data_IF_221913515337
#
_entry.id   IF_221913515337
#
_cell.length_a   1.000
_cell.length_b   1.000
_cell.length_c   1.000
_cell.angle_alpha   90.00
_cell.angle_beta   90.00
_cell.angle_gamma   90.00
#
_symmetry.space_group_name_H-M   'P 1'
#
loop_
_entity.id
_entity.type
_entity.pdbx_description
1 polymer ?
#
# COMPACT_ATOMS: atom_id res chain seq x y z
N UNK A 1 10.29 -28.66 39.01
CA UNK A 1 10.52 -29.09 37.39
C UNK A 1 10.80 -27.79 36.47
N UNK A 2 11.43 -26.83 36.51
CA UNK A 2 12.37 -27.51 35.33
C UNK A 2 11.73 -26.67 34.02
N UNK A 3 12.05 -25.72 33.45
CA UNK A 3 13.28 -25.16 33.26
C UNK A 3 13.69 -24.98 31.68
N UNK A 4 14.04 -24.21 31.19
CA UNK A 4 15.15 -23.66 30.14
C UNK A 4 14.23 -22.71 28.87
N UNK A 5 14.70 -21.70 28.92
CA UNK A 5 15.11 -20.29 27.86
C UNK A 5 15.47 -20.51 27.01
N UNK A 6 14.94 -20.48 25.37
CA UNK A 6 15.83 -20.37 24.64
C UNK A 6 15.37 -18.54 23.98
N UNK A 7 16.33 -17.76 24.03
CA UNK A 7 16.70 -16.68 23.19
C UNK A 7 16.46 -17.07 21.72
N UNK A 8 15.69 -16.52 20.84
CA UNK A 8 15.78 -16.38 19.29
C UNK A 8 15.93 -15.45 18.66
N UNK A 9 16.72 -14.41 19.15
CA UNK A 9 16.37 -13.43 17.61
C UNK A 9 16.84 -13.85 16.46
N UNK A 10 15.71 -13.27 15.56
CA UNK A 10 15.85 -13.88 14.15
C UNK A 10 16.11 -12.76 13.82
N UNK A 11 16.98 -12.03 12.89
CA UNK A 11 17.61 -10.92 11.77
C UNK A 11 16.28 -11.04 10.80
N UNK A 12 15.93 -9.45 10.73
CA UNK A 12 15.17 -9.27 9.45
C UNK A 12 16.40 -8.37 8.72
N UNK A 13 16.70 -9.51 7.24
CA UNK A 13 17.28 -9.21 6.45
C UNK A 13 16.30 -8.24 5.45
N UNK A 14 16.81 -6.75 5.64
CA UNK A 14 16.67 -5.94 4.58
C UNK A 14 17.04 -6.30 3.07
N UNK A 15 16.26 -6.49 2.66
CA UNK A 15 16.62 -6.93 0.78
C UNK A 15 16.04 -5.66 0.27
N UNK A 16 16.72 -4.61 -0.48
CA UNK A 16 16.81 -3.41 -1.06
C UNK A 16 16.32 -3.54 -2.29
N UNK A 17 14.95 -2.69 -3.20
CA UNK A 17 15.09 -2.78 -4.22
C UNK A 17 16.01 -2.31 -5.22
N UNK A 18 15.80 -2.48 -6.27
CA UNK A 18 16.96 -1.87 -7.01
C UNK A 18 16.32 -0.80 -8.15
N UNK A 19 16.79 0.17 -8.40
CA UNK A 19 16.40 1.21 -8.92
C UNK A 19 17.18 1.33 -10.10
N UNK A 20 16.24 1.04 -11.22
CA UNK A 20 16.57 1.09 -13.04
C UNK A 20 15.95 2.37 -13.80
N UNK A 21 16.80 3.16 -13.85
CA UNK A 21 16.95 3.96 -15.34
C UNK A 21 16.74 3.49 -16.34
N UNK A 22 15.79 3.88 -17.29
CA UNK A 22 15.59 3.72 -18.58
C UNK A 22 16.32 4.94 -19.49
N UNK A 23 16.96 3.88 -20.81
CA UNK A 23 17.49 4.80 -21.36
C UNK A 23 18.98 4.00 -22.43
N UNK A 24 17.92 3.71 -23.58
CA UNK A 24 18.72 3.27 -25.12
C UNK A 24 17.68 3.66 -25.86
N UNK A 25 17.81 4.22 -26.96
CA UNK A 25 17.99 3.76 -28.27
C UNK A 25 19.36 4.43 -29.19
N UNK A 26 19.58 3.32 -29.79
CA UNK A 26 19.95 2.99 -31.36
C UNK A 26 21.60 2.27 -31.78
N UNK A 27 21.23 1.21 -32.36
CA UNK A 27 21.88 0.94 -33.66
C UNK A 27 23.32 0.93 -33.67
N UNK A 28 23.97 -0.18 -34.59
CA UNK A 28 25.73 -0.07 -35.28
C UNK A 28 26.05 -1.02 -34.03
N UNK A 29 26.52 -2.62 -34.58
CA UNK A 29 27.16 -2.76 -35.71
C UNK A 29 28.98 -2.61 -35.54
N UNK A 30 29.47 -3.41 -34.60
CA UNK A 30 30.98 -3.78 -35.78
C UNK A 30 31.77 -5.31 -34.70
N UNK A 31 31.72 -6.07 -35.59
CA UNK A 31 32.22 -7.41 -35.57
C UNK A 31 33.68 -6.86 -36.04
N UNK A 32 35.25 -7.37 -35.48
CA UNK A 32 36.23 -7.57 -35.52
C UNK A 32 36.90 -8.28 -34.74
N UNK A 33 36.59 -9.49 -34.89
CA UNK A 33 38.41 -10.71 -33.98
C UNK A 33 39.56 -10.10 -34.69
N UNK A 34 40.37 -9.78 -33.97
CA UNK A 34 41.65 -10.67 -33.77
C UNK A 34 42.27 -11.98 -32.86
N UNK A 35 42.14 -12.91 -33.16
CA UNK A 35 43.59 -13.84 -33.04
C UNK A 35 44.84 -13.69 -31.84
N UNK A 36 44.94 -14.22 -30.88
CA UNK A 36 45.83 -14.98 -31.12
C UNK A 36 46.10 -16.47 -29.57
N UNK A 37 46.05 -17.87 -30.12
CA UNK A 37 46.24 -19.02 -30.34
C UNK A 37 47.56 -19.33 -29.14
N UNK A 38 47.38 -19.83 -28.06
CA UNK A 38 48.48 -21.52 -27.74
C UNK A 38 48.62 -21.09 -26.06
N UNK A 39 48.35 -21.97 -25.71
CA UNK A 39 48.58 -23.22 -25.70
C UNK A 39 49.46 -24.02 -24.88
N UNK A 40 49.59 -24.93 -23.95
CA UNK A 40 50.09 -25.74 -23.00
C UNK A 40 50.01 -25.15 -21.33
N UNK A 41 50.09 -25.71 -20.20
CA UNK A 41 49.93 -27.40 -19.80
C UNK A 41 51.30 -27.62 -18.86
N UNK A 42 51.29 -27.88 -18.00
CA UNK A 42 52.51 -28.73 -16.87
C UNK A 42 53.20 -27.57 -16.35
N UNK A 43 52.79 -27.91 -14.99
CA UNK A 43 53.25 -29.41 -14.25
C UNK A 43 54.94 -29.15 -13.40
N UNK A 44 54.98 -29.13 -12.13
CA UNK A 44 55.95 -29.26 -11.66
C UNK A 44 57.10 -27.87 -11.25
N UNK A 45 56.98 -27.76 -10.02
CA UNK A 45 57.76 -28.56 -8.74
C UNK A 45 58.89 -28.70 -8.35
N UNK A 46 58.83 -27.80 -7.43
CA UNK A 46 60.49 -27.95 -6.27
C UNK A 46 61.68 -27.75 -7.47
N UNK A 47 62.74 -26.74 -6.54
CA UNK A 47 63.46 -27.10 -5.39
C UNK A 47 64.46 -25.90 -5.48
N UNK A 48 65.23 -24.95 -4.74
CA UNK A 48 65.79 -25.83 -3.35
C UNK A 48 66.37 -24.73 -2.80
N UNK A 49 66.11 -24.93 -1.37
CA UNK A 49 67.62 -24.38 -0.24
C UNK A 49 68.12 -22.88 -0.39
N UNK A 50 68.33 -22.82 1.18
CA UNK A 50 68.01 -23.23 1.94
C UNK A 50 67.87 -21.66 3.26
N UNK A 51 67.22 -21.27 4.10
CA UNK A 51 67.74 -21.24 5.65
C UNK A 51 69.41 -20.44 5.30
N UNK A 52 69.73 -19.56 6.47
CA UNK A 52 69.30 -19.91 7.69
C UNK A 52 69.77 -18.62 8.18
N UNK A 53 69.37 -18.04 9.54
CA UNK A 53 70.29 -16.98 10.46
C UNK A 53 70.58 -15.54 10.36
N UNK A 54 70.18 -14.60 10.81
CA UNK A 54 69.87 -14.83 12.20
C UNK A 54 70.71 -13.64 12.64
N UNK A 55 69.97 -12.86 13.57
CA UNK A 55 70.63 -11.93 14.78
C UNK A 55 71.76 -10.42 14.16
N UNK A 56 71.02 -9.47 14.80
CA UNK A 56 71.24 -7.96 15.44
C UNK A 56 72.69 -7.39 14.39
N UNK A 57 71.99 -6.20 14.11
CA UNK A 57 72.47 -5.28 14.90
C UNK A 57 71.72 -3.67 14.32
N UNK A 58 71.67 -2.57 15.25
CA UNK A 58 71.26 -1.15 15.28
C UNK A 58 72.56 -0.65 14.88
N UNK A 59 72.82 0.55 14.19
CA UNK A 59 73.06 1.66 14.62
C UNK A 59 72.33 2.81 13.93
N UNK A 60 71.33 3.54 15.10
CA UNK A 60 71.64 4.70 16.11
C UNK A 60 72.49 5.45 15.26
N UNK A 61 72.30 6.64 14.64
CA UNK A 61 72.29 7.88 15.00
C UNK A 61 71.04 8.89 14.79
N UNK A 62 70.62 10.07 15.45
CA UNK A 62 69.74 10.91 16.24
C UNK A 62 69.31 11.76 14.78
N UNK A 63 68.15 11.28 14.54
CA UNK A 63 67.75 12.80 14.44
C UNK A 63 66.24 12.87 15.59
N UNK A 64 66.32 13.30 16.35
CA UNK A 64 64.90 13.75 16.90
C UNK A 64 64.11 15.12 16.61
N UNK A 65 63.07 14.82 15.43
CA UNK A 65 62.39 16.18 15.12
C UNK A 65 62.27 16.78 16.29
N UNK A 66 62.02 17.95 16.38
CA UNK A 66 62.26 18.69 17.81
C UNK A 66 60.60 18.72 18.28
N UNK A 67 61.01 18.32 19.23
CA UNK A 67 59.43 18.38 20.70
C UNK A 67 58.89 19.68 20.18
N UNK A 68 58.21 19.60 19.42
CA UNK A 68 57.37 20.83 19.32
C UNK A 68 56.90 21.62 20.69
N UNK A 69 57.34 22.66 21.13
CA UNK A 69 56.70 22.99 22.72
C UNK A 69 55.64 22.71 22.35
N UNK A 70 54.54 22.43 23.28
CA UNK A 70 53.36 22.49 23.58
C UNK A 70 53.07 24.02 24.10
N UNK A 71 52.97 24.67 22.94
CA UNK A 71 52.99 26.44 23.41
C UNK A 71 51.43 26.06 23.77
N UNK A 72 51.35 26.00 24.70
CA UNK A 72 50.16 25.78 25.60
C UNK A 72 50.02 27.03 26.00
N UNK A 73 48.81 27.78 24.96
CA UNK A 73 48.81 29.15 25.48
C UNK A 73 47.03 29.18 26.13
N UNK A 74 47.11 29.19 27.45
CA UNK A 74 45.98 29.11 28.06
C UNK A 74 45.23 30.34 27.94
N UNK A 75 45.19 30.89 27.23
CA UNK A 75 44.02 31.56 26.21
C UNK A 75 43.63 30.91 25.13
N UNK A 76 44.11 30.23 24.63
CA UNK A 76 43.67 29.25 23.60
C UNK A 76 42.82 27.92 24.06
N UNK A 77 43.25 27.27 24.94
CA UNK A 77 42.80 26.36 25.87
C UNK A 77 41.44 26.93 26.59
N UNK A 78 40.91 27.95 27.36
CA UNK A 78 40.51 28.53 28.06
C UNK A 78 39.11 29.12 26.82
N UNK A 79 39.28 29.34 25.62
CA UNK A 79 38.94 29.72 24.04
C UNK A 79 38.30 28.27 23.67
N UNK A 80 39.16 26.80 23.37
CA UNK A 80 38.99 25.86 23.18
C UNK A 80 37.57 25.11 24.27
N UNK A 81 37.53 25.10 25.18
CA UNK A 81 36.93 24.79 26.29
C UNK A 81 35.66 25.53 26.35
N UNK A 82 35.49 26.54 26.38
CA UNK A 82 34.39 27.45 26.27
C UNK A 82 33.39 26.41 24.79
N UNK A 83 34.19 27.02 23.98
CA UNK A 83 34.04 26.41 22.36
C UNK A 83 33.24 24.74 22.61
N UNK A 84 34.01 23.64 23.26
CA UNK A 84 33.23 22.33 23.51
C UNK A 84 32.57 22.28 24.62
N UNK A 85 32.53 23.11 25.43
CA UNK A 85 30.90 23.45 26.43
C UNK A 85 29.81 23.88 25.31
N UNK A 86 29.88 25.02 24.83
CA UNK A 86 29.20 25.28 23.97
C UNK A 86 28.37 24.24 22.60
N UNK A 87 29.63 23.82 22.12
CA UNK A 87 29.25 22.55 21.37
C UNK A 87 28.34 21.27 22.14
N UNK A 88 29.01 20.48 23.19
CA UNK A 88 28.27 19.82 23.84
C UNK A 88 26.54 20.01 24.37
N UNK A 89 26.33 21.13 24.62
CA UNK A 89 25.10 21.87 25.33
C UNK A 89 24.36 21.89 23.72
N UNK A 90 24.94 22.77 22.68
CA UNK A 90 23.91 22.70 21.30
C UNK A 90 23.89 21.17 21.00
N UNK A 91 24.73 20.22 20.83
CA UNK A 91 24.50 18.83 20.59
C UNK A 91 23.55 18.01 21.80
N UNK A 92 23.60 18.10 22.77
CA UNK A 92 22.24 17.68 23.55
C UNK A 92 20.87 18.32 23.01
N UNK A 93 20.99 19.49 22.95
CA UNK A 93 19.45 19.84 22.34
C UNK A 93 19.59 19.58 21.53
N UNK A 94 20.06 19.67 20.50
CA UNK A 94 19.88 19.13 19.10
C UNK A 94 19.14 17.27 18.97
N UNK A 95 20.04 16.74 19.75
CA UNK A 95 19.75 15.27 20.34
C UNK A 95 18.28 15.38 20.71
N UNK A 96 18.11 15.78 21.74
CA UNK A 96 16.73 15.66 22.55
C UNK A 96 15.83 16.25 21.74
N UNK A 97 15.56 17.11 20.87
CA UNK A 97 15.09 17.67 20.05
C UNK A 97 14.57 16.62 19.06
N UNK A 98 15.26 15.73 18.28
CA UNK A 98 15.14 14.83 17.15
C UNK A 98 14.70 13.26 17.89
N UNK A 99 15.11 13.15 19.15
CA UNK A 99 14.01 12.13 19.88
C UNK A 99 12.83 12.23 20.55
N UNK A 100 12.22 13.44 20.39
CA UNK A 100 11.03 14.39 20.67
C UNK A 100 10.66 13.98 19.24
N UNK A 101 10.52 14.67 18.15
CA UNK A 101 10.26 14.40 16.77
C UNK A 101 9.72 13.10 16.51
N UNK A 102 11.03 12.27 16.96
CA UNK A 102 10.83 10.92 16.35
C UNK A 102 9.84 10.17 17.27
N UNK A 103 10.04 10.42 18.87
CA UNK A 103 8.46 10.08 19.54
C UNK A 103 7.19 10.53 19.19
N UNK A 104 7.35 11.37 18.85
CA UNK A 104 5.74 12.54 18.48
C UNK A 104 5.23 11.48 17.21
N UNK A 105 6.12 11.61 16.29
CA UNK A 105 5.78 10.88 14.92
C UNK A 105 5.40 8.99 15.56
N UNK A 106 5.65 8.23 16.13
CA UNK A 106 5.79 7.22 16.30
C UNK A 106 4.52 7.30 17.14
N UNK A 107 4.05 8.27 18.02
CA UNK A 107 2.32 8.47 19.19
C UNK A 107 1.55 8.68 18.68
N UNK A 108 1.94 9.94 17.55
CA UNK A 108 0.63 9.62 16.55
C UNK A 108 0.11 9.19 16.28
N UNK A 109 0.07 7.82 15.69
CA UNK A 109 -0.52 6.78 15.05
C UNK A 109 -1.72 6.13 15.64
N UNK A 110 -1.15 5.77 16.86
CA UNK A 110 -2.10 4.97 18.24
C UNK A 110 -3.00 6.20 19.05
N UNK A 111 -2.41 7.52 18.96
CA UNK A 111 -3.16 8.34 19.68
C UNK A 111 -4.61 8.93 18.77
N UNK A 112 -4.14 9.25 17.40
CA UNK A 112 -5.42 9.35 16.02
C UNK A 112 -6.31 7.86 16.23
N UNK A 113 -5.41 6.65 16.69
CA UNK A 113 -6.56 5.79 16.76
C UNK A 113 -7.56 5.47 17.89
N UNK A 114 -7.09 6.01 19.10
CA UNK A 114 -7.82 6.05 20.22
C UNK A 114 -9.18 7.18 19.79
N UNK A 115 -8.92 8.40 19.37
CA UNK A 115 -9.28 9.56 19.13
C UNK A 115 -10.91 8.80 17.80
N UNK A 116 -10.33 8.30 16.79
CA UNK A 116 -10.75 7.87 16.09
C UNK A 116 -12.36 6.74 16.49
N UNK A 117 -11.89 5.89 17.21
CA UNK A 117 -12.14 5.11 18.20
C UNK A 117 -13.19 5.46 19.15
N UNK A 118 -13.46 6.84 19.29
CA UNK A 118 -13.80 7.58 20.57
C UNK A 118 -15.23 8.78 19.99
N UNK A 119 -14.50 8.74 18.46
CA UNK A 119 -15.18 10.22 18.38
C UNK A 119 -16.26 9.24 17.05
N UNK A 120 -16.11 8.07 16.54
CA UNK A 120 -16.68 7.63 15.20
C UNK A 120 -16.51 8.21 13.74
N UNK A 121 -15.14 9.24 13.95
CA UNK A 121 -15.51 10.00 12.88
C UNK A 121 -14.61 8.94 11.82
N UNK A 122 -13.81 8.23 12.02
CA UNK A 122 -12.54 7.34 10.88
C UNK A 122 -13.12 5.92 10.42
N UNK A 123 -14.61 5.42 10.31
CA UNK A 123 -14.36 4.33 10.38
C UNK A 123 -14.11 2.86 10.02
N UNK A 124 -13.00 2.82 10.92
CA UNK A 124 -12.19 2.44 11.10
C UNK A 124 -12.60 0.97 11.79
N UNK A 125 -12.68 -0.37 11.03
CA UNK A 125 -13.31 -1.81 11.53
C UNK A 125 -12.52 -1.95 13.01
N UNK A 126 -13.74 -2.46 13.69
CA UNK A 126 -13.22 -3.57 14.43
C UNK A 126 -13.65 -5.01 13.51
N UNK A 127 -12.38 -5.28 13.07
CA UNK A 127 -12.02 -6.46 12.63
C UNK A 127 -12.89 -7.92 13.59
N UNK A 128 -14.63 -7.57 13.24
CA UNK A 128 -15.27 -8.92 13.63
C UNK A 128 -16.72 -8.32 13.91
N UNK A 129 -17.27 -7.32 13.68
CA UNK A 129 -18.80 -6.60 14.19
C UNK A 129 -19.60 -6.39 12.56
N UNK A 130 -18.80 -6.81 11.41
CA UNK A 130 -19.45 -6.41 10.34
C UNK A 130 -20.74 -7.48 9.76
N UNK A 131 -19.98 -9.04 10.99
CA UNK A 131 -21.03 -9.86 11.02
C UNK A 131 -22.28 -10.06 11.91
N UNK A 132 -21.82 -9.46 13.02
CA UNK A 132 -22.62 -9.56 14.22
C UNK A 132 -23.87 -8.32 14.71
N UNK A 133 -23.36 -6.99 13.53
CA UNK A 133 -24.41 -5.85 13.50
C UNK A 133 -25.72 -6.43 12.85
N UNK A 134 -25.49 -7.09 12.02
CA UNK A 134 -26.54 -7.54 10.71
C UNK A 134 -27.37 -8.48 11.81
N UNK A 135 -27.38 -9.20 12.55
CA UNK A 135 -27.96 -10.40 13.53
C UNK A 135 -28.57 -9.50 14.70
N UNK A 136 -28.47 -8.20 14.76
CA UNK A 136 -28.76 -7.20 16.41
C UNK A 136 -29.45 -6.00 15.69
N UNK A 137 -29.77 -6.03 14.33
CA UNK A 137 -30.39 -4.85 13.63
C UNK A 137 -32.08 -5.30 13.90
N UNK A 138 -32.70 -4.48 14.26
CA UNK A 138 -34.81 -4.81 14.86
C UNK A 138 -34.77 -3.69 13.10
N UNK A 139 -35.43 -4.62 12.67
CA UNK A 139 -36.24 -3.65 10.99
C UNK A 139 -37.40 -3.13 11.59
N UNK A 140 -37.27 -1.76 10.85
CA UNK A 140 -38.47 -0.28 11.39
C UNK A 140 -39.30 -0.73 10.26
N UNK A 141 -40.33 -1.12 10.77
CA UNK A 141 -41.44 -1.95 9.97
C UNK A 141 -42.37 -1.31 9.43
N UNK A 142 -42.60 0.14 9.76
CA UNK A 142 -43.01 1.33 9.47
C UNK A 142 -42.89 2.08 8.18
N UNK A 143 -41.56 1.98 7.90
CA UNK A 143 -41.18 2.89 6.78
C UNK A 143 -40.73 1.67 5.54
N UNK A 144 -41.31 1.88 4.17
CA UNK A 144 -41.13 1.26 3.17
C UNK A 144 -41.10 1.99 2.28
N UNK A 145 -39.63 1.56 1.80
CA UNK A 145 -38.53 2.40 1.45
C UNK A 145 -38.49 1.64 -0.45
N UNK A 146 -39.14 2.30 -1.92
CA UNK A 146 -38.99 1.55 -3.10
C UNK A 146 -37.80 1.45 -3.49
N UNK A 147 -36.91 0.30 -3.61
CA UNK A 147 -35.64 0.56 -4.51
C UNK A 147 -35.91 -0.15 -6.06
N UNK A 148 -35.36 1.39 -6.94
CA UNK A 148 -35.31 0.95 -8.06
C UNK A 148 -33.98 0.56 -8.90
N UNK A 149 -34.01 -0.06 -9.64
CA UNK A 149 -32.96 -0.57 -10.26
C UNK A 149 -32.62 -0.06 -12.12
N UNK A 150 -31.46 0.25 -11.93
CA UNK A 150 -30.85 0.88 -13.21
C UNK A 150 -29.74 0.04 -13.97
N UNK A 151 -29.93 -0.12 -15.13
CA UNK A 151 -28.44 -0.76 -15.63
C UNK A 151 -28.27 -0.07 -17.01
N UNK A 152 -27.36 0.67 -17.10
CA UNK A 152 -26.47 0.67 -18.28
C UNK A 152 -25.15 -0.06 -18.29
N UNK A 153 -25.41 0.95 -20.07
CA UNK A 153 -24.06 0.18 -20.45
C UNK A 153 -23.32 0.95 -21.23
N UNK A 154 -21.47 1.16 -21.37
CA UNK A 154 -21.05 2.05 -21.82
C UNK A 154 -20.79 1.52 -23.83
N UNK A 155 -21.16 3.03 -24.58
CA UNK A 155 -21.05 2.53 -25.68
C UNK A 155 -19.97 1.82 -26.62
N UNK A 156 -18.90 1.95 -26.00
CA UNK A 156 -17.46 0.41 -26.51
C UNK A 156 -18.23 -0.85 -25.73
N UNK A 157 -18.75 -0.99 -24.58
CA UNK A 157 -19.76 -2.63 -24.50
C UNK A 157 -20.70 -2.99 -25.11
N UNK A 158 -20.45 -3.90 -25.93
CA UNK A 158 -21.68 -4.44 -26.80
C UNK A 158 -22.55 -5.62 -26.03
N UNK A 159 -22.51 -5.25 -24.45
CA UNK A 159 -23.07 -5.97 -23.80
C UNK A 159 -24.51 -6.16 -23.08
N UNK A 160 -26.20 -7.00 -23.63
CA UNK A 160 -26.93 -6.89 -22.83
C UNK A 160 -27.19 -6.61 -21.77
N UNK A 161 -27.23 -5.73 -21.04
CA UNK A 161 -27.36 -5.69 -19.55
C UNK A 161 -28.65 -5.25 -18.63
N UNK A 162 -29.14 -5.91 -18.27
CA UNK A 162 -30.64 -5.22 -17.67
C UNK A 162 -30.98 -5.91 -16.08
N UNK A 163 -31.58 -5.55 -15.27
CA UNK A 163 -32.16 -5.91 -13.97
C UNK A 163 -33.27 -6.67 -14.77
N UNK A 164 -33.34 -7.91 -13.58
CA UNK A 164 -34.41 -8.98 -13.81
C UNK A 164 -35.90 -8.12 -13.07
N UNK A 165 -35.41 -7.30 -11.96
CA UNK A 165 -36.54 -6.76 -11.01
C UNK A 165 -36.21 -5.60 -11.52
N UNK A 166 -37.58 -4.15 -11.88
CA UNK A 166 -37.26 -2.90 -11.91
C UNK A 166 -36.91 -1.85 -10.71
N UNK A 167 -37.93 -3.07 -9.59
CA UNK A 167 -37.94 -2.13 -8.64
C UNK A 167 -38.47 -3.08 -7.10
N UNK A 168 -38.16 -2.96 -6.03
CA UNK A 168 -38.54 -3.71 -4.90
C UNK A 168 -38.72 -2.95 -3.87
N UNK A 169 -39.52 -3.46 -2.91
CA UNK A 169 -39.85 -2.44 -1.69
C UNK A 169 -38.92 -2.63 -0.34
N UNK A 170 -38.31 -2.80 0.19
CA UNK A 170 -38.15 -3.17 1.30
C UNK A 170 -38.07 -2.30 2.88
N UNK A 171 -37.64 -2.39 3.59
CA UNK A 171 -38.02 -2.17 4.98
C UNK A 171 -35.97 -1.80 5.75
N UNK A 172 -36.02 -0.52 5.77
CA UNK A 172 -34.71 -0.30 7.03
C UNK A 172 -34.37 -1.34 7.81
N UNK A 173 -33.26 -1.96 7.91
CA UNK A 173 -32.67 -3.32 8.76
C UNK A 173 -33.32 -4.01 7.68
N UNK A 174 -33.91 -4.40 7.16
CA UNK A 174 -34.15 -5.47 6.29
C UNK A 174 -32.86 -5.60 5.40
N UNK A 175 -32.85 -7.43 5.24
CA UNK A 175 -31.59 -7.55 3.99
C UNK A 175 -32.74 -8.32 2.42
N UNK A 176 -31.82 -7.49 1.51
CA UNK A 176 -32.60 -7.50 0.17
C UNK A 176 -31.55 -8.12 -0.96
N UNK A 177 -32.18 -9.08 -1.87
CA UNK A 177 -31.22 -9.61 -2.93
C UNK A 177 -32.01 -9.23 -4.38
N UNK A 178 -31.23 -8.28 -5.61
CA UNK A 178 -31.19 -8.42 -6.35
C UNK A 178 -30.75 -8.92 -7.74
N UNK A 179 -31.12 -9.10 -8.40
CA UNK A 179 -30.58 -9.85 -9.71
C UNK A 179 -30.37 -9.13 -10.78
N UNK A 180 -29.34 -8.73 -11.41
CA UNK A 180 -28.91 -8.30 -12.72
C UNK A 180 -28.31 -9.93 -13.76
N UNK A 181 -28.99 -9.09 -15.07
CA UNK A 181 -28.82 -10.25 -16.12
C UNK A 181 -27.83 -9.77 -17.19
N UNK A 182 -26.44 -10.36 -17.42
CA UNK A 182 -25.31 -9.50 -18.58
C UNK A 182 -25.26 -11.21 -19.61
N UNK A 183 -25.63 -10.31 -20.89
CA UNK A 183 -25.28 -11.28 -21.84
C UNK A 183 -24.32 -10.56 -22.94
N UNK A 184 -23.28 -11.52 -23.62
CA UNK A 184 -22.51 -11.13 -24.33
C UNK A 184 -22.47 -11.53 -26.06
N UNK A 185 -23.78 -10.79 -26.27
CA UNK A 185 -24.07 -10.86 -28.30
C UNK A 185 -22.67 -11.02 -28.94
N UNK A 186 -21.66 -10.62 -28.69
CA UNK A 186 -20.91 -11.03 -29.53
C UNK A 186 -19.85 -12.08 -30.11
N UNK A 187 -19.07 -12.17 -31.04
CA UNK A 187 -18.16 -13.54 -31.22
C UNK A 187 -16.86 -13.22 -30.10
N UNK A 188 -16.65 -12.82 -29.33
CA UNK A 188 -15.28 -12.67 -28.81
C UNK A 188 -15.80 -12.61 -27.55
N UNK A 189 -14.92 -12.91 -26.59
CA UNK A 189 -14.53 -12.73 -24.88
C UNK A 189 -14.61 -11.44 -24.89
N UNK A 190 -15.15 -10.61 -24.28
CA UNK A 190 -15.45 -9.45 -23.28
C UNK A 190 -15.17 -9.43 -21.92
N UNK A 191 -14.38 -7.96 -20.99
CA UNK A 191 -13.90 -8.05 -20.13
C UNK A 191 -14.53 -6.90 -19.72
N UNK A 192 -15.37 -6.50 -18.81
CA UNK A 192 -16.41 -5.40 -18.44
C UNK A 192 -15.89 -5.37 -16.56
N UNK A 193 -15.62 -3.74 -16.43
CA UNK A 193 -16.15 -3.56 -14.88
C UNK A 193 -17.02 -2.42 -14.77
N UNK A 194 -18.00 -2.63 -13.98
CA UNK A 194 -18.94 -1.99 -13.61
C UNK A 194 -18.33 -1.08 -12.61
N UNK A 195 -19.25 0.22 -12.42
CA UNK A 195 -19.57 1.04 -11.33
C UNK A 195 -20.82 1.40 -11.15
N UNK A 196 -20.81 1.69 -9.66
CA UNK A 196 -22.05 1.81 -9.24
C UNK A 196 -22.79 3.11 -8.44
N UNK A 197 -24.34 3.71 -8.34
CA UNK A 197 -24.37 5.21 -7.76
C UNK A 197 -25.78 4.89 -7.67
N UNK A 198 -25.61 5.66 -6.55
CA UNK A 198 -26.68 5.42 -5.24
C UNK A 198 -27.62 7.15 -5.70
N UNK A 199 -28.66 7.16 -5.76
CA UNK A 199 -29.92 8.29 -5.51
C UNK A 199 -30.77 8.12 -4.93
N UNK A 200 -31.21 9.26 -4.14
CA UNK A 200 -30.78 10.25 -4.01
C UNK A 200 -28.95 10.19 -2.81
N UNK A 201 -27.99 10.86 -3.02
CA UNK A 201 -26.83 11.12 -2.64
C UNK A 201 -26.65 10.78 -0.99
N UNK A 202 -27.48 11.40 -0.59
CA UNK A 202 -27.63 11.50 1.15
C UNK A 202 -28.16 10.21 1.85
N UNK A 203 -28.95 9.39 0.52
CA UNK A 203 -29.18 8.37 1.02
C UNK A 203 -28.46 7.02 0.89
N UNK A 204 -27.54 7.55 0.02
CA UNK A 204 -26.32 6.54 -0.31
C UNK A 204 -25.17 5.97 1.22
N UNK A 205 -25.36 6.97 2.39
CA UNK A 205 -24.54 6.91 3.25
C UNK A 205 -25.53 5.59 4.39
N UNK A 206 -26.23 5.26 4.08
CA UNK A 206 -27.10 4.28 4.75
C UNK A 206 -27.20 3.10 3.87
N UNK A 207 -27.00 3.21 2.34
CA UNK A 207 -27.39 1.90 1.73
C UNK A 207 -25.94 1.19 1.34
N UNK A 208 -25.68 0.41 2.42
CA UNK A 208 -24.47 -0.71 2.65
C UNK A 208 -25.04 -2.00 1.63
N UNK A 209 -24.34 -1.82 0.39
CA UNK A 209 -24.31 -3.40 -0.17
C UNK A 209 -22.89 -4.45 0.63
N UNK A 210 -23.58 -5.63 0.86
CA UNK A 210 -22.39 -6.52 0.98
C UNK A 210 -21.92 -7.10 -0.05
N UNK A 211 -22.56 -7.89 -1.36
CA UNK A 211 -22.05 -9.17 -2.45
C UNK A 211 -22.23 -7.79 -3.46
N UNK A 212 -20.90 -7.81 -4.41
CA UNK A 212 -21.05 -7.04 -5.51
C UNK A 212 -20.14 -7.22 -6.79
N UNK A 213 -20.56 -7.58 -8.18
CA UNK A 213 -19.71 -7.31 -8.76
C UNK A 213 -18.66 -6.06 -9.36
N UNK A 214 -18.68 -5.40 -8.75
CA UNK A 214 -18.26 -3.88 -8.40
C UNK A 214 -16.94 -3.84 -8.46
N UNK A 215 -16.10 -3.56 -9.58
CA UNK A 215 -14.73 -3.14 -9.48
C UNK A 215 -14.18 -4.52 -9.41
N UNK A 216 -14.89 -5.73 -9.96
CA UNK A 216 -14.39 -6.63 -10.31
C UNK A 216 -14.25 -6.68 -11.63
N UNK A 217 -12.92 -7.72 -12.48
CA UNK A 217 -13.28 -7.79 -14.07
C UNK A 217 -14.56 -8.87 -14.25
N UNK A 218 -15.35 -8.74 -15.05
CA UNK A 218 -16.52 -9.82 -15.24
C UNK A 218 -15.74 -10.31 -16.67
N UNK A 219 -15.63 -11.59 -16.85
CA UNK A 219 -15.45 -11.88 -18.06
C UNK A 219 -16.58 -13.19 -18.40
N UNK A 220 -17.06 -12.36 -19.92
CA UNK A 220 -18.18 -13.08 -20.76
C UNK A 220 -17.32 -13.37 -21.81
N UNK A 221 -18.01 -15.04 -22.12
CA UNK A 221 -17.39 -15.70 -23.06
C UNK A 221 -18.53 -15.09 -24.32
N UNK A 222 -18.44 -15.21 -25.54
CA UNK A 222 -19.02 -15.54 -26.60
C UNK A 222 -20.53 -16.17 -26.71
N UNK A 223 -21.65 -14.92 -26.82
CA UNK A 223 -22.93 -15.80 -26.53
C UNK A 223 -23.30 -15.96 -24.89
N UNK A 224 -22.30 -16.17 -23.69
CA UNK A 224 -22.55 -16.24 -22.48
C UNK A 224 -23.48 -15.08 -22.23
N UNK A 225 -24.31 -15.47 -20.98
CA UNK A 225 -25.43 -15.03 -20.17
C UNK A 225 -25.05 -15.70 -19.05
N UNK A 226 -25.24 -14.84 -18.28
CA UNK A 226 -24.94 -14.69 -16.67
C UNK A 226 -26.00 -13.78 -15.67
N UNK A 227 -26.71 -14.40 -14.60
CA UNK A 227 -27.06 -13.53 -13.45
C UNK A 227 -26.26 -13.78 -12.55
N UNK A 228 -25.64 -12.21 -11.79
CA UNK A 228 -25.50 -11.69 -10.87
C UNK A 228 -26.28 -10.68 -10.40
N UNK A 229 -26.44 -11.82 -9.10
CA UNK A 229 -26.87 -11.31 -7.67
C UNK A 229 -26.02 -10.07 -7.08
N UNK A 230 -26.45 -9.27 -6.43
CA UNK A 230 -26.48 -7.97 -5.31
C UNK A 230 -27.02 -8.23 -3.98
N UNK A 231 -26.76 -8.16 -3.06
CA UNK A 231 -27.42 -8.37 -1.72
C UNK A 231 -26.59 -6.83 -0.91
N UNK A 232 -27.85 -6.27 -0.42
CA UNK A 232 -27.73 -5.48 0.23
C UNK A 232 -28.76 -4.92 1.28
N UNK A 233 -28.42 -4.35 2.76
CA UNK A 233 -29.88 -3.53 3.15
C UNK A 233 -29.66 -1.63 3.37
N UNK A 234 -30.50 -1.49 3.70
CA UNK A 234 -30.51 -0.25 4.41
C UNK A 234 -30.39 -0.29 6.01
N UNK A 235 -29.73 0.57 6.11
CA UNK A 235 -29.21 0.77 7.19
C UNK A 235 -30.64 1.61 8.46
N UNK A 236 -31.04 0.48 9.53
CA UNK A 236 -32.22 1.30 10.43
C UNK A 236 -31.66 2.66 10.15
N UNK A 237 -30.72 3.24 10.89
CA UNK A 237 -30.84 4.78 11.46
C UNK A 237 -31.02 5.88 9.99
N UNK A 238 -31.78 5.10 8.80
CA UNK A 238 -32.08 5.76 8.04
C UNK A 238 -33.50 6.51 8.26
N UNK A 239 -34.24 5.56 9.32
CA UNK A 239 -35.69 5.69 9.76
C UNK A 239 -35.59 6.93 10.46
N UNK A 240 -34.34 7.16 11.44
CA UNK A 240 -33.98 8.04 12.21
C UNK A 240 -33.49 9.37 12.29
N UNK A 241 -33.24 9.49 10.91
CA UNK A 241 -32.73 10.74 10.33
C UNK A 241 -33.45 11.64 9.70
N UNK A 242 -33.62 13.36 10.18
CA UNK A 242 -34.68 13.85 9.71
C UNK A 242 -34.83 14.50 8.61
N UNK A 243 -33.37 14.21 7.76
CA UNK A 243 -32.78 14.68 6.58
C UNK A 243 -33.78 13.57 5.50
N UNK A 244 -33.35 12.54 6.17
CA UNK A 244 -34.44 11.40 4.92
C UNK A 244 -35.95 11.72 4.93
N UNK A 245 -36.26 11.67 6.01
CA UNK A 245 -37.69 11.92 6.37
C UNK A 245 -38.76 11.43 4.53
N UNK A 246 -38.61 12.48 3.97
CA UNK A 246 -39.25 12.61 2.42
C UNK A 246 -38.22 11.62 1.35
N UNK A 247 -37.50 10.79 1.77
CA UNK A 247 -36.23 10.12 0.55
C UNK A 247 -37.41 8.41 1.09
N UNK A 248 -38.51 8.31 -0.14
CA UNK A 248 -39.31 7.00 0.08
C UNK A 248 -38.56 5.98 -1.16
N UNK A 249 -37.88 7.03 -2.08
CA UNK A 249 -37.53 6.25 -3.31
C UNK A 249 -35.79 6.04 -3.49
N UNK A 250 -34.92 5.07 -3.71
CA UNK A 250 -33.97 4.87 -3.91
C UNK A 250 -33.36 4.39 -5.24
N UNK A 251 -32.35 4.96 -5.90
CA UNK A 251 -32.20 4.33 -6.87
C UNK A 251 -30.72 3.97 -7.16
N UNK A 252 -30.85 2.33 -7.14
CA UNK A 252 -29.39 1.81 -7.81
C UNK A 252 -29.28 1.72 -9.41
N UNK A 253 -28.36 2.75 -9.48
CA UNK A 253 -27.86 2.55 -10.97
C UNK A 253 -26.42 1.97 -10.75
N UNK A 254 -26.18 1.12 -12.17
CA UNK A 254 -25.55 -0.21 -12.29
C UNK A 254 -24.34 0.81 -14.00
N UNK A 255 -23.78 0.96 -14.02
CA UNK A 255 -22.49 1.55 -15.75
C UNK A 255 -21.79 0.15 -15.58
N UNK A 256 -21.78 -0.15 -16.59
CA UNK A 256 -20.46 -1.29 -16.71
C UNK A 256 -20.17 -0.45 -18.22
N UNK A 257 -18.28 -0.53 -18.22
CA UNK A 257 -17.77 -0.46 -18.94
C UNK A 257 -16.32 -1.50 -19.59
N UNK A 258 -16.23 -0.98 -20.44
CA UNK A 258 -15.27 -2.47 -21.66
C UNK A 258 -13.72 -2.03 -20.65
N UNK A 259 -13.28 -3.04 -19.56
CA UNK A 259 -11.85 -3.53 -19.68
C UNK A 259 -10.90 -3.67 -20.47
N UNK A 260 -10.18 -2.85 -21.92
CA UNK A 260 -9.45 -3.25 -22.17
C UNK A 260 -7.72 -2.83 -21.33
N UNK A 261 -7.41 -4.04 -21.68
CA UNK A 261 -5.87 -4.05 -21.42
C UNK A 261 -5.27 -3.20 -22.19
N UNK A 262 -4.94 -1.81 -21.67
CA UNK A 262 -4.05 -0.72 -22.03
C UNK A 262 -5.00 0.56 -22.14
N UNK A 263 -5.84 0.41 -21.77
CA UNK A 263 -6.25 2.07 -21.49
C UNK A 263 -5.80 3.09 -20.14
N UNK A 264 -4.90 3.46 -20.32
CA UNK A 264 -4.11 4.23 -18.81
C UNK A 264 -5.33 4.76 -18.85
N UNK A 265 -6.11 4.95 -18.13
CA UNK A 265 -6.62 6.15 -17.35
C UNK A 265 -6.18 7.27 -16.59
N UNK A 266 -6.34 8.54 -17.17
CA UNK A 266 -5.91 9.46 -16.54
C UNK A 266 -6.13 9.37 -15.22
N UNK A 267 -5.58 9.29 -14.38
CA UNK A 267 -5.30 9.09 -12.43
C UNK A 267 -5.17 11.06 -13.00
N UNK A 268 -6.65 11.70 -12.02
CA UNK A 268 -6.74 12.30 -11.86
C UNK A 268 -5.43 13.27 -11.13
N UNK A 269 -4.66 14.13 -11.69
CA UNK A 269 -3.45 14.61 -11.80
C UNK A 269 -2.92 15.16 -10.21
N UNK A 270 -2.60 14.73 -9.73
CA UNK A 270 -1.65 15.94 -8.41
C UNK A 270 -0.44 15.86 -9.48
N UNK A 271 -0.66 17.46 -10.17
CA UNK A 271 0.72 18.43 -10.66
C UNK A 271 1.33 19.60 -9.79
#
# INVERSE_FOLDING_TARGET
>A
MGGLWRTGWRCVAFCGWPWNYPGNPTRAAERVESCLRSGRSGTGGAERELRRLGTWRRPSLAVQPPRRPKSTNPFTRAQEEDWRRRNKTVLTYVAAAAVGMLGASYAAVPLYRLYCQTTGLGGSAVAGHASDQIENMVPVKDRIIKVTFNADVHASLQWNFRPQQTEIYVVPGETALAFYKAKNPTDKPVIGISTYNVVPFEAGQYFNKIQCFCFEEQRLNPQEEVDMPVFFYIDPEFAEDPSMVNVDLITLSYTFFEAKEGHKLPVPGYN
#
